data_IF_400952612363
#
_entry.id   IF_400952612363
#
_cell.length_a   1.000
_cell.length_b   1.000
_cell.length_c   1.000
_cell.angle_alpha   90.00
_cell.angle_beta   90.00
_cell.angle_gamma   90.00
#
_symmetry.space_group_name_H-M   'P 1'
#
loop_
_entity.id
_entity.type
_entity.pdbx_description
1 polymer ?
#
# COMPACT_ATOMS: atom_id res chain seq x y z
N UNK A 1 0.42 -26.80 3.41
CA UNK A 1 -0.10 -27.28 2.05
C UNK A 1 0.24 -26.00 1.50
N UNK A 2 1.35 -26.17 0.28
CA UNK A 2 1.49 -24.95 -0.53
C UNK A 2 0.32 -24.92 -1.80
N UNK A 3 -0.39 -24.04 -1.74
CA UNK A 3 -1.60 -24.37 -3.14
C UNK A 3 -0.73 -23.92 -4.18
N UNK A 4 -0.69 -25.15 -5.09
CA UNK A 4 0.12 -25.46 -6.43
C UNK A 4 -0.98 -24.19 -7.50
N UNK A 5 -0.33 -22.96 -7.67
CA UNK A 5 -0.74 -22.51 -8.72
C UNK A 5 -0.98 -22.45 -10.07
N UNK A 6 -0.33 -23.54 -10.47
CA UNK A 6 -0.27 -23.77 -11.98
C UNK A 6 -0.87 -25.16 -12.64
N UNK A 7 -2.16 -25.31 -11.80
CA UNK A 7 -3.09 -26.24 -12.36
C UNK A 7 -4.19 -25.03 -12.97
N UNK A 8 -4.00 -24.88 -13.83
CA UNK A 8 -5.21 -24.16 -14.56
C UNK A 8 -6.35 -25.21 -14.39
N UNK A 9 -7.09 -24.39 -13.59
CA UNK A 9 -8.62 -25.48 -13.73
C UNK A 9 -9.56 -25.41 -14.78
N UNK A 10 -10.21 -26.55 -15.53
CA UNK A 10 -11.04 -26.43 -16.17
C UNK A 10 -11.80 -25.15 -16.40
N UNK A 11 -12.22 -24.89 -17.71
CA UNK A 11 -12.81 -23.55 -17.87
C UNK A 11 -14.43 -24.21 -17.76
N UNK A 12 -15.54 -23.51 -16.55
CA UNK A 12 -16.73 -23.55 -16.99
C UNK A 12 -17.00 -22.90 -17.64
N UNK A 13 -18.20 -23.68 -19.08
CA UNK A 13 -18.85 -22.92 -19.84
C UNK A 13 -20.31 -22.72 -19.57
N UNK A 14 -20.59 -21.76 -20.07
CA UNK A 14 -22.08 -21.20 -19.61
C UNK A 14 -22.24 -20.02 -18.44
N UNK A 15 -21.10 -19.80 -18.20
CA UNK A 15 -20.98 -18.55 -17.02
C UNK A 15 -19.83 -17.23 -17.84
N UNK A 16 -20.55 -16.38 -16.98
CA UNK A 16 -19.77 -15.11 -17.31
C UNK A 16 -18.18 -15.13 -17.07
N UNK A 17 -18.00 -15.89 -16.23
CA UNK A 17 -16.81 -16.11 -15.53
C UNK A 17 -15.65 -16.71 -16.74
N UNK A 18 -16.55 -17.61 -17.28
CA UNK A 18 -15.97 -18.58 -18.50
C UNK A 18 -15.71 -17.60 -20.15
N UNK A 19 -17.17 -16.53 -19.80
CA UNK A 19 -16.89 -15.50 -21.18
C UNK A 19 -15.26 -14.46 -20.96
N UNK A 20 -15.46 -13.51 -19.56
CA UNK A 20 -14.28 -12.47 -19.19
C UNK A 20 -13.25 -13.05 -19.19
N UNK A 21 -13.02 -13.79 -18.38
CA UNK A 21 -11.66 -14.25 -17.49
C UNK A 21 -10.85 -15.35 -18.00
N UNK A 22 -11.81 -16.13 -19.14
CA UNK A 22 -11.01 -17.49 -19.99
C UNK A 22 -11.33 -17.19 -21.21
N UNK A 23 -11.57 -16.06 -21.92
CA UNK A 23 -11.76 -15.33 -22.97
C UNK A 23 -12.81 -16.30 -24.01
N UNK A 24 -13.79 -17.57 -23.31
CA UNK A 24 -14.19 -18.60 -24.12
C UNK A 24 -15.75 -17.94 -24.94
N UNK A 25 -15.74 -18.36 -26.09
CA UNK A 25 -16.32 -17.60 -27.07
C UNK A 25 -17.29 -18.45 -28.04
N UNK A 26 -17.89 -19.95 -27.39
CA UNK A 26 -18.76 -20.28 -27.48
C UNK A 26 -20.29 -20.00 -27.11
N UNK A 27 -21.27 -20.59 -27.55
CA UNK A 27 -22.68 -20.07 -27.47
C UNK A 27 -23.14 -20.15 -26.14
N UNK A 28 -23.15 -20.91 -25.34
CA UNK A 28 -23.54 -20.62 -23.79
C UNK A 28 -23.24 -19.74 -23.38
N UNK A 29 -21.74 -19.28 -23.65
CA UNK A 29 -20.93 -18.32 -22.83
C UNK A 29 -21.50 -16.88 -23.32
N UNK A 30 -21.55 -16.89 -24.22
CA UNK A 30 -22.42 -15.54 -25.11
C UNK A 30 -23.31 -15.40 -24.84
N UNK A 31 -24.39 -16.32 -24.26
CA UNK A 31 -25.67 -16.43 -24.06
C UNK A 31 -25.67 -15.46 -22.38
N UNK A 32 -24.82 -16.59 -21.81
CA UNK A 32 -24.75 -16.36 -20.06
C UNK A 32 -24.48 -14.71 -20.12
N UNK A 33 -23.39 -13.94 -21.49
CA UNK A 33 -23.07 -12.93 -20.82
C UNK A 33 -24.07 -11.87 -21.45
N UNK A 34 -24.50 -12.03 -22.33
CA UNK A 34 -26.13 -11.21 -22.95
C UNK A 34 -27.38 -11.45 -21.89
N UNK A 35 -27.38 -12.40 -21.44
CA UNK A 35 -28.10 -11.72 -19.85
C UNK A 35 -28.05 -11.49 -18.70
N UNK A 36 -26.46 -11.45 -18.60
CA UNK A 36 -26.25 -10.40 -17.74
C UNK A 36 -26.10 -9.27 -18.04
N UNK A 37 -25.55 -8.64 -19.22
CA UNK A 37 -25.69 -7.63 -19.86
C UNK A 37 -27.00 -7.01 -19.86
N UNK A 38 -27.80 -7.55 -20.34
CA UNK A 38 -29.72 -6.98 -20.24
C UNK A 38 -30.07 -7.51 -18.69
N UNK A 39 -29.74 -7.97 -18.06
CA UNK A 39 -30.13 -7.79 -16.70
C UNK A 39 -29.65 -6.59 -15.67
N UNK A 40 -28.20 -5.95 -16.17
CA UNK A 40 -27.81 -4.68 -15.50
C UNK A 40 -28.83 -3.69 -16.40
N UNK A 41 -28.80 -3.95 -17.61
CA UNK A 41 -29.38 -2.67 -17.98
C UNK A 41 -30.82 -2.48 -17.59
N UNK A 42 -31.69 -3.31 -17.32
CA UNK A 42 -32.93 -3.73 -16.91
C UNK A 42 -32.74 -2.89 -15.50
N UNK A 43 -31.60 -3.61 -14.43
CA UNK A 43 -31.44 -2.76 -12.90
C UNK A 43 -31.55 -1.34 -13.22
N UNK A 44 -30.91 -0.47 -14.33
CA UNK A 44 -30.46 0.36 -14.46
C UNK A 44 -31.91 1.20 -15.36
N UNK A 45 -32.48 0.83 -16.04
CA UNK A 45 -33.98 1.52 -16.35
C UNK A 45 -34.82 1.24 -15.34
N UNK A 46 -34.71 0.57 -14.30
CA UNK A 46 -36.06 0.34 -13.05
C UNK A 46 -34.94 1.46 -11.58
N UNK A 47 -34.03 1.97 -12.71
CA UNK A 47 -33.67 3.09 -11.26
C UNK A 47 -32.61 2.00 -10.08
N UNK A 48 -32.17 3.28 -9.26
CA UNK A 48 -31.68 3.06 -8.14
C UNK A 48 -32.62 3.57 -7.29
N UNK A 49 -33.34 2.94 -6.32
CA UNK A 49 -34.37 2.92 -5.17
C UNK A 49 -33.24 3.58 -4.42
N UNK A 50 -33.84 5.40 -4.17
CA UNK A 50 -33.19 5.97 -3.53
C UNK A 50 -33.44 5.74 -1.58
N UNK A 51 -32.74 4.36 -1.47
CA UNK A 51 -33.42 4.31 -0.13
C UNK A 51 -32.46 5.32 0.75
N UNK A 52 -33.05 6.58 1.33
CA UNK A 52 -32.41 7.82 2.06
C UNK A 52 -31.45 7.38 3.28
N UNK A 53 -30.66 8.43 3.40
CA UNK A 53 -29.43 8.08 4.32
C UNK A 53 -29.62 7.55 5.09
N UNK A 54 -28.50 6.30 5.31
CA UNK A 54 -29.00 5.02 6.73
C UNK A 54 -28.66 6.12 7.64
N UNK A 55 -29.24 5.79 8.57
CA UNK A 55 -28.94 6.42 10.03
C UNK A 55 -27.26 5.89 10.57
N UNK A 56 -26.94 7.28 10.95
CA UNK A 56 -25.06 7.18 10.97
C UNK A 56 -25.28 6.60 12.58
N UNK A 57 -24.43 4.85 12.70
CA UNK A 57 -24.29 4.87 13.69
C UNK A 57 -22.95 6.04 14.74
N UNK A 58 -22.85 6.21 15.86
CA UNK A 58 -22.35 6.92 16.74
C UNK A 58 -21.11 5.96 17.08
N UNK A 59 -20.31 7.16 17.51
CA UNK A 59 -18.88 6.21 18.60
C UNK A 59 -18.65 5.04 17.38
N UNK A 60 -18.08 5.24 16.44
CA UNK A 60 -17.74 4.62 15.23
C UNK A 60 -16.70 6.14 14.86
N UNK A 61 -15.28 5.56 14.45
CA UNK A 61 -13.89 6.03 13.94
C UNK A 61 -15.14 6.43 12.32
N UNK A 62 -16.05 5.95 11.78
CA UNK A 62 -16.69 6.01 10.38
C UNK A 62 -17.38 7.31 10.73
N UNK A 63 -18.13 7.56 11.33
CA UNK A 63 -19.29 8.44 11.93
C UNK A 63 -18.25 9.88 12.49
N UNK A 64 -17.15 9.46 13.13
CA UNK A 64 -16.58 10.75 12.98
C UNK A 64 -15.61 11.44 11.81
N UNK A 65 -14.79 10.76 10.78
CA UNK A 65 -14.08 10.82 10.12
C UNK A 65 -15.22 10.86 8.52
N UNK A 66 -15.79 9.90 8.23
CA UNK A 66 -16.92 10.23 6.91
C UNK A 66 -18.26 11.20 6.86
N UNK A 67 -18.79 10.94 8.26
CA UNK A 67 -19.72 11.92 8.24
C UNK A 67 -20.07 12.98 9.31
N UNK A 68 -18.31 13.60 9.86
CA UNK A 68 -17.92 14.65 10.20
C UNK A 68 -18.69 14.50 11.82
N UNK A 69 -19.13 13.54 12.42
CA UNK A 69 -19.78 13.79 13.56
C UNK A 69 -18.88 14.44 14.91
N UNK A 70 -19.76 15.28 15.69
CA UNK A 70 -18.29 15.80 16.89
C UNK A 70 -19.34 15.86 17.74
N UNK A 71 -20.33 14.49 18.69
CA UNK A 71 -20.78 14.45 19.34
C UNK A 71 -20.15 13.78 20.44
N UNK A 72 -20.38 13.72 21.91
CA UNK A 72 -19.93 13.27 22.69
C UNK A 72 -19.48 11.78 22.57
N UNK A 73 -19.77 11.25 22.32
CA UNK A 73 -19.89 9.42 21.96
C UNK A 73 -18.84 9.29 20.59
N UNK A 74 -18.44 10.45 19.45
CA UNK A 74 -17.99 10.09 18.53
C UNK A 74 -16.43 10.60 19.31
N UNK A 75 -16.55 12.17 19.93
CA UNK A 75 -15.78 12.46 20.48
C UNK A 75 -14.60 11.66 21.48
N UNK A 76 -15.33 11.01 22.39
CA UNK A 76 -14.67 10.05 23.31
C UNK A 76 -14.10 8.93 22.57
N UNK A 77 -14.93 8.01 21.70
CA UNK A 77 -14.34 6.89 20.84
C UNK A 77 -13.54 7.56 20.28
N UNK A 78 -13.05 8.55 19.45
CA UNK A 78 -11.82 9.50 18.67
C UNK A 78 -10.68 9.62 19.62
N UNK A 79 -10.45 9.88 20.91
CA UNK A 79 -10.07 10.27 22.29
C UNK A 79 -9.09 9.03 22.18
N UNK A 80 -9.97 8.14 22.83
CA UNK A 80 -9.96 6.36 23.17
C UNK A 80 -8.69 5.76 22.15
N UNK A 81 -9.59 6.05 21.11
CA UNK A 81 -8.90 5.09 19.37
C UNK A 81 -7.28 6.14 19.75
N UNK A 82 -6.98 7.22 19.64
CA UNK A 82 -5.73 8.20 19.76
C UNK A 82 -4.68 7.18 20.91
N UNK A 83 -5.69 7.50 21.33
CA UNK A 83 -4.82 7.02 23.29
C UNK A 83 -4.44 5.53 23.12
N UNK A 84 -4.86 4.84 23.27
CA UNK A 84 -4.57 3.33 22.31
C UNK A 84 -3.83 2.95 20.83
N UNK A 85 -4.06 3.90 20.08
CA UNK A 85 -2.84 3.82 18.85
C UNK A 85 -1.29 4.57 19.07
N UNK A 86 -1.69 5.61 20.16
CA UNK A 86 0.23 6.15 20.75
C UNK A 86 0.35 5.16 21.38
N UNK A 87 -0.16 4.31 22.49
CA UNK A 87 0.05 2.82 23.59
C UNK A 87 1.10 2.06 22.29
N UNK A 88 -0.07 1.80 21.54
CA UNK A 88 0.68 0.76 20.20
C UNK A 88 1.48 1.18 19.53
N UNK A 89 2.08 2.42 19.41
CA UNK A 89 3.63 2.89 18.79
C UNK A 89 4.55 2.98 19.97
N UNK A 90 4.23 2.87 21.19
CA UNK A 90 4.93 2.70 22.53
C UNK A 90 5.48 2.03 22.35
N UNK A 91 4.98 0.78 22.67
CA UNK A 91 5.45 -0.80 22.78
C UNK A 91 5.18 -1.70 21.61
N UNK A 92 5.39 -0.91 20.59
CA UNK A 92 5.92 -1.38 19.42
C UNK A 92 7.66 -1.64 19.49
N UNK A 93 7.86 -2.88 19.59
CA UNK A 93 9.19 -3.65 19.44
C UNK A 93 9.02 -4.30 18.16
N UNK A 94 9.37 -3.20 17.09
CA UNK A 94 9.41 -3.96 15.79
C UNK A 94 11.04 -3.32 15.09
N UNK A 95 11.27 -3.71 14.01
CA UNK A 95 12.88 -3.10 13.72
C UNK A 95 11.76 -1.42 13.28
N UNK A 96 12.72 -0.42 13.19
CA UNK A 96 12.28 1.15 12.85
C UNK A 96 11.81 1.06 11.48
N UNK A 97 10.40 1.96 11.42
CA UNK A 97 9.91 2.05 10.47
C UNK A 97 10.88 2.41 9.36
N UNK A 98 11.41 2.14 8.20
CA UNK A 98 12.13 1.74 6.95
C UNK A 98 12.53 3.30 7.07
N UNK A 99 13.63 3.93 7.70
CA UNK A 99 13.60 5.90 7.14
C UNK A 99 15.20 5.23 6.31
N UNK A 100 15.19 4.44 4.74
CA UNK A 100 16.75 4.81 4.28
C UNK A 100 17.41 4.06 4.78
N UNK A 101 17.46 2.58 4.79
CA UNK A 101 18.16 1.34 5.43
C UNK A 101 18.65 0.87 3.47
N UNK A 102 19.89 1.39 3.17
CA UNK A 102 20.46 0.21 2.28
C UNK A 102 20.91 -1.22 3.07
N UNK A 103 20.77 -2.54 2.44
CA UNK A 103 21.39 -3.87 3.14
C UNK A 103 22.29 -3.59 2.22
N UNK A 104 23.74 -3.91 2.61
CA UNK A 104 24.66 -4.87 1.72
C UNK A 104 24.68 -5.78 1.96
N UNK A 105 24.96 -7.23 1.28
CA UNK A 105 24.97 -8.43 1.50
C UNK A 105 26.46 -8.48 1.42
N UNK A 106 27.14 -8.92 2.46
CA UNK A 106 28.75 -9.72 2.47
C UNK A 106 28.71 -11.28 1.87
N UNK A 107 29.20 -11.48 1.08
CA UNK A 107 29.51 -13.05 0.78
C UNK A 107 30.76 -13.54 1.57
N UNK A 108 30.23 -14.64 2.53
CA UNK A 108 31.79 -15.18 3.52
C UNK A 108 31.58 -16.49 3.17
N UNK A 109 33.02 -16.94 2.38
CA UNK A 109 33.29 -17.99 2.49
C UNK A 109 32.83 -19.31 3.29
N UNK A 110 31.93 -20.29 2.55
CA UNK A 110 31.31 -21.41 3.21
C UNK A 110 29.95 -21.17 4.07
N UNK A 111 29.62 -20.00 4.37
CA UNK A 111 28.75 -19.65 5.29
C UNK A 111 27.15 -18.89 4.31
N UNK A 112 26.39 -19.23 5.22
CA UNK A 112 25.30 -18.30 4.85
C UNK A 112 25.59 -16.64 4.95
N UNK A 113 24.62 -15.88 3.53
CA UNK A 113 25.01 -14.48 3.32
C UNK A 113 24.78 -13.82 4.89
N UNK A 114 25.89 -12.91 5.31
CA UNK A 114 25.21 -12.12 6.33
C UNK A 114 24.57 -11.20 5.60
N UNK A 115 23.28 -10.52 6.35
CA UNK A 115 22.98 -9.32 6.87
C UNK A 115 23.82 -7.98 7.49
N UNK A 116 24.71 -7.42 7.08
CA UNK A 116 25.40 -6.35 7.92
C UNK A 116 23.96 -5.35 7.88
N UNK A 117 23.86 -4.27 8.78
CA UNK A 117 23.06 -3.05 9.11
C UNK A 117 24.53 -1.51 9.29
N UNK A 118 24.99 -1.36 7.95
CA UNK A 118 25.63 -0.32 7.93
C UNK A 118 24.75 1.18 7.92
N UNK A 119 24.72 1.50 9.22
CA UNK A 119 23.95 2.94 9.52
C UNK A 119 25.28 4.32 8.37
N UNK A 120 24.89 4.33 7.15
CA UNK A 120 25.67 5.15 6.58
C UNK A 120 25.58 6.64 7.60
N UNK A 121 26.60 6.81 8.41
CA UNK A 121 26.73 8.60 9.22
C UNK A 121 26.84 9.08 8.03
N UNK A 122 26.18 10.23 8.22
CA UNK A 122 25.78 11.60 7.25
C UNK A 122 26.99 12.87 7.74
N UNK A 123 28.01 12.68 7.07
CA UNK A 123 29.66 13.09 7.51
C UNK A 123 29.33 14.10 6.74
N UNK A 124 29.21 15.65 6.91
CA UNK A 124 29.14 17.27 6.48
C UNK A 124 30.37 17.04 5.76
N UNK A 125 30.23 17.86 4.56
CA UNK A 125 31.75 17.70 3.82
C UNK A 125 31.90 17.08 2.27
N UNK A 126 30.79 15.70 2.23
CA UNK A 126 31.25 14.87 1.44
C UNK A 126 30.02 14.89 0.12
N UNK A 127 30.67 14.47 -0.93
CA UNK A 127 29.33 14.60 -2.03
C UNK A 127 27.67 13.39 -1.72
N UNK A 128 27.93 12.91 -0.95
CA UNK A 128 26.92 12.11 -0.65
C UNK A 128 26.23 13.02 0.51
N UNK A 129 26.65 13.85 1.40
CA UNK A 129 25.64 14.80 1.97
C UNK A 129 25.25 15.88 1.27
N UNK A 130 26.00 16.65 0.56
CA UNK A 130 25.48 17.39 -0.70
C UNK A 130 24.22 16.31 -1.54
N UNK A 131 24.49 15.90 -2.00
CA UNK A 131 23.79 14.90 -2.92
C UNK A 131 21.97 14.68 -2.04
N UNK A 132 22.26 14.15 -0.82
CA UNK A 132 21.06 14.29 0.72
C UNK A 132 20.24 15.65 0.99
N UNK A 133 21.03 16.81 0.16
CA UNK A 133 20.31 18.11 0.53
C UNK A 133 20.50 18.92 1.96
N UNK A 134 21.95 18.41 2.09
CA UNK A 134 22.68 19.23 3.09
C UNK A 134 23.35 20.45 2.97
N UNK A 135 23.25 21.65 3.38
CA UNK A 135 23.34 23.24 3.16
C UNK A 135 24.50 23.62 3.95
N UNK A 136 24.92 23.18 4.90
CA UNK A 136 26.14 23.82 5.45
C UNK A 136 26.94 23.87 4.57
N UNK A 137 28.27 25.18 5.14
CA UNK A 137 29.59 25.61 4.82
C UNK A 137 29.90 24.77 3.91
N UNK A 138 30.34 23.20 5.05
CA UNK A 138 31.37 22.54 4.45
C UNK A 138 30.91 21.41 3.25
N UNK A 139 29.11 20.85 3.29
CA UNK A 139 28.92 20.67 2.49
C UNK A 139 28.41 21.52 0.84
N UNK A 140 28.55 22.80 1.28
CA UNK A 140 28.82 23.64 -0.10
C UNK A 140 29.92 23.70 -0.67
N UNK A 141 30.97 23.51 -0.39
CA UNK A 141 32.34 23.53 -0.22
C UNK A 141 32.97 22.44 -1.18
N UNK A 142 33.13 21.63 -0.05
CA UNK A 142 33.82 19.91 0.18
C UNK A 142 33.31 19.30 -0.50
N UNK A 143 31.80 19.01 -0.25
CA UNK A 143 30.80 18.03 -0.46
C UNK A 143 30.53 18.41 -1.71
N UNK A 144 29.88 19.80 -2.21
CA UNK A 144 29.93 19.94 -3.72
C UNK A 144 30.77 19.82 -4.77
N UNK A 145 32.60 20.31 -4.57
CA UNK A 145 33.51 20.08 -5.03
C UNK A 145 33.55 18.41 -5.69
N UNK A 146 33.73 17.76 -4.61
CA UNK A 146 33.46 16.14 -4.41
C UNK A 146 32.50 15.50 -5.62
N UNK A 147 31.12 16.07 -5.08
CA UNK A 147 30.16 15.51 -6.00
C UNK A 147 30.14 15.56 -7.96
N UNK A 148 30.91 16.61 -8.00
CA UNK A 148 31.25 17.64 -9.57
C UNK A 148 32.26 16.43 -9.85
N UNK A 149 33.28 16.26 -9.43
CA UNK A 149 34.46 15.00 -9.32
C UNK A 149 33.79 13.73 -9.60
N UNK A 150 32.81 13.32 -8.93
CA UNK A 150 32.46 12.20 -9.38
C UNK A 150 31.53 12.18 -10.66
N UNK A 151 30.53 12.88 -11.04
CA UNK A 151 30.15 12.77 -11.85
C UNK A 151 31.01 13.01 -13.39
N UNK A 152 32.48 14.02 -13.11
CA UNK A 152 32.96 13.88 -14.10
C UNK A 152 34.13 13.00 -14.12
N UNK A 153 34.25 11.75 -13.89
CA UNK A 153 34.71 10.74 -13.70
C UNK A 153 33.96 9.40 -14.57
#
# INVERSE_FOLDING_TARGET
>A
MKRNQNLRKPVTHGTISGYKHYLCRCELCKSAFHEYENARKQKKRDGYVFVGPKPIKHGTAAAYTHHRCRCDECDSYMKAYRKRKRKEKLNFVGPPRKQFRKVTYIDVPDGPRKEEFVEKQRQCGTAEAYSFGCKCDLCMTQGFNEYLRELAA
#
